data_IF_526143355472
#
_entry.id   IF_526143355472
#
_cell.length_a   1.000
_cell.length_b   1.000
_cell.length_c   1.000
_cell.angle_alpha   90.00
_cell.angle_beta   90.00
_cell.angle_gamma   90.00
#
_symmetry.space_group_name_H-M   'P 1'
#
loop_
_entity.id
_entity.type
_entity.pdbx_description
1 polymer ?
#
# COMPACT_ATOMS: atom_id res chain seq x y z
N UNK A 1 -36.32 15.06 -10.55
CA UNK A 1 -35.62 14.87 -8.70
C UNK A 1 -36.04 12.95 -8.20
N UNK A 2 -36.78 12.48 -8.60
CA UNK A 2 -37.24 11.11 -7.72
C UNK A 2 -36.50 9.90 -7.95
N UNK A 3 -35.37 10.11 -8.60
CA UNK A 3 -34.21 8.75 -9.00
C UNK A 3 -33.40 8.85 -7.99
N UNK A 4 -32.95 9.94 -7.11
CA UNK A 4 -31.84 10.20 -6.52
C UNK A 4 -32.01 9.33 -5.11
N UNK A 5 -33.58 9.37 -4.69
CA UNK A 5 -33.78 8.84 -3.50
C UNK A 5 -34.10 7.38 -3.31
N UNK A 6 -34.33 6.43 -4.68
CA UNK A 6 -34.39 4.88 -4.44
C UNK A 6 -32.92 4.13 -4.49
N UNK A 7 -31.89 5.07 -4.86
CA UNK A 7 -30.07 4.14 -4.40
C UNK A 7 -30.16 4.92 -3.25
N UNK A 8 -30.12 5.65 -2.92
CA UNK A 8 -29.73 5.72 -1.11
C UNK A 8 -30.24 4.89 0.01
N UNK A 9 -31.76 4.23 -0.19
CA UNK A 9 -32.23 3.08 0.58
C UNK A 9 -32.30 2.21 0.17
N UNK A 10 -31.50 1.87 -1.06
CA UNK A 10 -30.59 0.66 -1.67
C UNK A 10 -29.80 0.25 -0.79
N UNK A 11 -28.39 1.28 -0.87
CA UNK A 11 -27.24 1.03 -0.40
C UNK A 11 -27.10 0.86 1.27
N UNK A 12 -28.07 1.65 2.06
CA UNK A 12 -28.63 1.19 3.41
C UNK A 12 -28.91 -0.10 3.60
N UNK A 13 -29.44 -0.91 3.00
CA UNK A 13 -30.34 -2.01 3.03
C UNK A 13 -28.84 -2.94 3.41
N UNK A 14 -28.47 -2.86 2.07
CA UNK A 14 -27.33 -3.68 1.84
C UNK A 14 -26.15 -4.00 3.25
N UNK A 15 -25.87 -2.66 3.95
CA UNK A 15 -25.05 -2.77 5.18
C UNK A 15 -25.82 -3.50 6.52
N UNK A 16 -26.84 -2.95 6.52
CA UNK A 16 -27.92 -3.48 7.92
C UNK A 16 -28.39 -4.97 7.43
N UNK A 17 -28.29 -5.76 6.06
CA UNK A 17 -28.54 -7.31 5.86
C UNK A 17 -27.23 -7.76 6.45
N UNK A 18 -25.75 -7.73 6.21
CA UNK A 18 -24.59 -8.11 6.57
C UNK A 18 -24.62 -8.37 8.04
N UNK A 19 -25.19 -7.28 8.74
CA UNK A 19 -25.16 -7.40 10.24
C UNK A 19 -25.93 -8.38 11.14
N UNK A 20 -27.13 -8.75 10.93
CA UNK A 20 -27.94 -9.69 10.68
C UNK A 20 -27.56 -11.01 10.74
N UNK A 21 -26.81 -11.21 9.60
CA UNK A 21 -26.45 -12.86 9.00
C UNK A 21 -25.28 -12.99 10.48
N UNK A 22 -24.54 -11.99 10.42
CA UNK A 22 -23.37 -12.41 11.31
C UNK A 22 -24.02 -13.12 13.23
N UNK A 23 -25.01 -12.25 13.36
CA UNK A 23 -25.45 -12.72 14.65
C UNK A 23 -26.33 -13.88 15.40
N UNK A 24 -26.66 -14.65 13.85
CA UNK A 24 -27.57 -16.47 14.34
C UNK A 24 -26.89 -17.15 13.43
N UNK A 25 -25.32 -16.59 13.93
CA UNK A 25 -24.44 -17.92 13.41
C UNK A 25 -23.74 -18.50 14.77
N UNK A 26 -24.10 -18.06 15.80
CA UNK A 26 -23.65 -18.19 17.19
C UNK A 26 -24.54 -19.54 18.30
N UNK A 27 -25.67 -19.65 17.77
CA UNK A 27 -26.74 -20.11 18.21
C UNK A 27 -27.01 -21.89 18.43
N UNK A 28 -26.40 -22.52 17.28
CA UNK A 28 -26.21 -23.86 16.84
C UNK A 28 -24.89 -24.21 16.47
N UNK A 29 -24.05 -24.74 17.96
CA UNK A 29 -23.47 -25.59 17.95
C UNK A 29 -22.59 -26.26 18.71
N UNK A 30 -23.33 -27.10 19.52
CA UNK A 30 -22.86 -28.34 21.17
C UNK A 30 -23.29 -28.85 21.34
N UNK A 31 -23.07 -29.81 20.63
CA UNK A 31 -23.40 -31.39 20.94
C UNK A 31 -21.59 -32.04 20.00
N UNK A 32 -20.66 -31.21 20.60
CA UNK A 32 -19.41 -31.95 19.95
C UNK A 32 -18.26 -31.99 20.93
N UNK A 33 -17.55 -33.29 20.80
CA UNK A 33 -16.31 -33.73 21.31
C UNK A 33 -15.48 -33.09 22.02
N UNK A 34 -14.82 -32.91 22.51
CA UNK A 34 -13.55 -32.53 23.31
C UNK A 34 -12.84 -32.15 22.50
N UNK A 35 -12.89 -30.41 21.38
CA UNK A 35 -12.10 -29.90 20.30
C UNK A 35 -10.98 -29.39 21.80
N UNK A 36 -9.53 -29.79 21.07
CA UNK A 36 -8.58 -29.02 21.88
C UNK A 36 -8.87 -28.04 21.93
N UNK A 37 -8.43 -27.07 23.23
CA UNK A 37 -8.92 -25.60 23.37
C UNK A 37 -7.48 -25.29 22.84
N UNK A 38 -7.34 -24.05 22.77
CA UNK A 38 -6.15 -23.43 22.37
C UNK A 38 -5.29 -22.97 23.87
N UNK A 39 -3.96 -23.26 23.78
CA UNK A 39 -3.01 -23.05 25.11
C UNK A 39 -3.11 -22.15 25.64
N UNK A 40 -2.77 -21.62 26.90
CA UNK A 40 -2.59 -20.54 27.49
C UNK A 40 -1.47 -19.04 26.28
N UNK A 41 -1.73 -18.32 26.68
CA UNK A 41 -0.66 -17.03 25.63
C UNK A 41 -0.71 -17.54 24.40
N UNK A 42 -1.71 -18.83 23.68
CA UNK A 42 -1.89 -18.27 22.35
C UNK A 42 -1.81 -17.14 21.22
N UNK A 43 -0.88 -16.94 20.42
CA UNK A 43 -0.09 -16.07 19.78
C UNK A 43 0.42 -14.83 19.83
N UNK A 44 0.95 -14.82 21.15
CA UNK A 44 1.77 -14.08 22.39
C UNK A 44 3.40 -14.16 21.10
N UNK A 45 3.58 -13.22 21.36
CA UNK A 45 5.04 -13.04 21.37
C UNK A 45 6.24 -14.30 22.03
N UNK A 46 6.36 -14.89 21.36
CA UNK A 46 7.42 -16.25 21.83
C UNK A 46 6.55 -17.26 22.05
N UNK A 47 4.96 -17.26 22.11
CA UNK A 47 4.20 -18.13 22.74
C UNK A 47 3.15 -18.96 21.97
N UNK A 48 2.70 -19.93 22.46
CA UNK A 48 2.07 -20.96 20.86
C UNK A 48 1.67 -20.47 19.86
N UNK A 49 2.20 -20.99 18.93
CA UNK A 49 1.63 -20.80 17.51
C UNK A 49 0.10 -21.61 17.00
N UNK A 50 -0.53 -21.19 15.70
CA UNK A 50 -1.49 -22.57 15.18
C UNK A 50 -1.09 -23.80 15.05
N UNK A 51 -1.42 -24.68 15.53
CA UNK A 51 -1.44 -26.06 15.67
C UNK A 51 -0.53 -26.51 14.03
N UNK A 52 -1.41 -26.44 13.22
CA UNK A 52 -0.94 -27.08 11.87
C UNK A 52 -0.37 -25.98 10.96
N UNK A 53 0.18 -25.05 11.14
CA UNK A 53 1.54 -24.09 10.89
C UNK A 53 1.69 -24.32 9.54
N UNK A 54 2.36 -25.40 9.95
CA UNK A 54 3.30 -26.13 8.38
C UNK A 54 2.60 -26.31 7.59
N UNK A 55 1.10 -26.97 7.69
CA UNK A 55 0.41 -27.16 6.34
C UNK A 55 -0.68 -26.79 5.95
N UNK A 56 -1.48 -25.58 6.50
CA UNK A 56 -2.20 -24.10 6.29
C UNK A 56 -2.17 -23.85 5.14
N UNK A 57 -0.91 -23.76 4.42
CA UNK A 57 -0.77 -23.02 2.93
C UNK A 57 -0.63 -23.99 2.27
N UNK A 58 -0.11 -25.53 2.30
CA UNK A 58 -0.47 -26.52 1.17
C UNK A 58 -2.31 -26.57 1.26
N UNK A 59 -2.92 -26.89 2.41
CA UNK A 59 -4.78 -26.80 2.08
C UNK A 59 -5.31 -25.88 1.96
N UNK A 60 -4.78 -24.34 2.21
CA UNK A 60 -4.95 -23.66 0.58
C UNK A 60 -4.70 -23.63 -0.52
N UNK A 61 -3.52 -24.75 -0.96
CA UNK A 61 -3.36 -24.59 -2.43
C UNK A 61 -4.21 -25.50 -2.71
N UNK A 62 -4.47 -26.95 -2.58
CA UNK A 62 -5.32 -27.91 -2.42
C UNK A 62 -7.28 -27.35 -2.38
N UNK A 63 -7.41 -26.55 -1.62
CA UNK A 63 -8.68 -25.77 -1.79
C UNK A 63 -9.02 -24.42 -3.06
N UNK A 64 -7.93 -24.54 -3.43
CA UNK A 64 -7.93 -23.11 -4.84
C UNK A 64 -7.25 -24.37 -5.84
N UNK A 65 -6.72 -25.08 -5.99
CA UNK A 65 -6.03 -25.78 -7.31
C UNK A 65 -6.11 -27.41 -6.69
N UNK A 66 -7.62 -28.92 -6.76
CA UNK A 66 -7.67 -29.71 -5.95
C UNK A 66 -6.74 -30.26 -6.89
N UNK A 67 -6.68 -30.77 -8.55
CA UNK A 67 -6.19 -31.22 -9.37
C UNK A 67 -4.41 -31.22 -9.01
N UNK A 68 -4.02 -29.92 -8.69
CA UNK A 68 -2.35 -29.60 -8.60
C UNK A 68 -2.49 -28.99 -7.54
N UNK A 69 -2.43 -29.52 -6.48
CA UNK A 69 -2.04 -28.27 -5.23
C UNK A 69 -0.34 -28.23 -5.21
N UNK A 70 -0.33 -27.34 -5.98
CA UNK A 70 1.59 -26.71 -5.67
C UNK A 70 1.00 -25.26 -5.21
N UNK A 71 1.91 -24.62 -4.80
CA UNK A 71 2.39 -23.01 -4.30
C UNK A 71 2.14 -22.22 -5.13
N UNK A 72 1.31 -21.01 -5.32
CA UNK A 72 1.56 -20.01 -6.46
C UNK A 72 2.65 -19.81 -6.36
N UNK A 73 3.23 -19.53 -7.84
CA UNK A 73 3.91 -18.64 -8.18
C UNK A 73 4.18 -16.75 -7.57
N UNK A 74 3.66 -16.09 -7.64
CA UNK A 74 3.16 -14.90 -6.76
C UNK A 74 2.20 -14.84 -5.79
N UNK A 75 1.89 -14.05 -4.81
CA UNK A 75 0.90 -13.76 -4.23
C UNK A 75 1.43 -12.50 -3.43
N UNK A 76 0.69 -11.47 -3.91
CA UNK A 76 0.84 -9.97 -3.28
C UNK A 76 -0.07 -10.04 -2.03
N UNK A 77 0.79 -9.77 -0.81
CA UNK A 77 -0.10 -10.08 0.68
C UNK A 77 -0.28 -8.35 0.96
N UNK A 78 -1.90 -7.80 1.42
CA UNK A 78 -2.13 -6.95 2.56
C UNK A 78 -2.42 -6.81 3.53
N UNK A 79 -1.75 -6.50 4.30
CA UNK A 79 -2.73 -6.82 5.85
C UNK A 79 -2.99 -5.33 6.28
N UNK A 80 -4.32 -5.55 6.66
CA UNK A 80 -5.16 -4.32 7.25
C UNK A 80 -4.75 -3.32 8.22
N UNK A 81 -5.27 -2.53 8.64
CA UNK A 81 -4.68 -1.23 8.78
C UNK A 81 -5.22 -1.81 10.16
N UNK A 82 -3.88 -1.55 11.03
CA UNK A 82 -4.54 -1.17 12.86
C UNK A 82 -4.32 0.59 13.29
N UNK A 83 -4.98 0.81 13.74
CA UNK A 83 -5.08 2.16 14.56
C UNK A 83 -5.12 2.60 15.69
N UNK A 84 -4.25 3.24 15.61
CA UNK A 84 -3.62 3.83 17.17
C UNK A 84 -4.89 4.41 17.76
N UNK A 85 -5.22 3.48 18.59
CA UNK A 85 -6.53 4.31 19.42
C UNK A 85 -6.20 5.31 20.54
N UNK A 86 -4.42 5.44 21.03
CA UNK A 86 -4.65 6.24 22.20
C UNK A 86 -5.43 8.10 22.41
N UNK A 87 -5.94 8.46 21.46
CA UNK A 87 -7.13 9.08 21.11
C UNK A 87 -8.04 9.02 20.12
N UNK A 88 -9.58 9.89 20.44
CA UNK A 88 -10.72 9.70 19.26
C UNK A 88 -10.43 10.40 17.89
N UNK A 89 -9.39 11.58 18.32
CA UNK A 89 -8.52 11.98 16.55
C UNK A 89 -8.25 11.00 15.69
N UNK A 90 -7.11 10.80 16.29
CA UNK A 90 -5.93 10.11 16.07
C UNK A 90 -6.54 9.06 14.97
N UNK A 91 -7.72 7.76 16.22
CA UNK A 91 -8.59 7.38 15.65
C UNK A 91 -9.59 7.69 14.17
N UNK A 92 -9.90 8.80 14.47
CA UNK A 92 -10.85 8.85 13.44
C UNK A 92 -10.01 9.15 11.84
N UNK A 93 -8.75 9.94 12.22
CA UNK A 93 -7.69 10.11 11.12
C UNK A 93 -7.42 8.71 10.34
N UNK A 94 -7.00 7.82 11.23
CA UNK A 94 -6.59 6.41 10.59
C UNK A 94 -7.60 5.54 10.13
N UNK A 95 -8.54 5.70 10.55
CA UNK A 95 -10.02 5.34 10.09
C UNK A 95 -10.64 5.52 8.79
N UNK A 96 -10.09 7.11 8.48
CA UNK A 96 -11.14 7.56 7.40
C UNK A 96 -10.12 8.46 6.52
N UNK A 97 -9.14 8.58 6.80
CA UNK A 97 -7.72 9.29 5.76
C UNK A 97 -6.25 8.36 5.71
N UNK A 98 -6.05 7.91 6.62
CA UNK A 98 -4.83 7.23 6.38
C UNK A 98 -4.72 5.75 6.35
N UNK A 99 -5.75 5.18 6.26
CA UNK A 99 -5.74 3.52 6.62
C UNK A 99 -5.49 2.56 5.26
N UNK A 100 -3.92 2.91 5.81
CA UNK A 100 -2.84 2.29 5.31
C UNK A 100 -2.12 1.09 5.78
N UNK A 101 -2.98 -0.18 4.90
CA UNK A 101 -2.48 -1.16 5.26
C UNK A 101 -0.64 -1.09 5.28
N UNK A 102 -0.13 -2.68 5.00
CA UNK A 102 1.15 -3.29 4.55
C UNK A 102 1.37 -3.77 3.64
N UNK A 103 1.96 -3.81 2.99
CA UNK A 103 2.68 -4.80 1.49
C UNK A 103 3.41 -5.81 1.49
N UNK A 104 3.51 -6.71 1.17
CA UNK A 104 4.51 -7.64 1.11
C UNK A 104 4.03 -8.57 -0.08
N UNK A 105 5.14 -9.34 -0.55
CA UNK A 105 4.59 -10.49 -1.63
C UNK A 105 5.67 -11.77 -1.01
N UNK A 106 4.62 -12.86 -1.31
CA UNK A 106 5.10 -14.00 -1.21
C UNK A 106 5.02 -15.10 -2.91
N UNK A 107 6.24 -15.60 -3.15
CA UNK A 107 6.82 -15.93 -4.09
C UNK A 107 7.32 -17.69 -4.02
N UNK A 108 7.25 -18.10 -5.42
CA UNK A 108 7.63 -19.31 -5.31
C UNK A 108 9.11 -19.49 -6.47
N UNK A 109 10.52 -19.45 -6.18
CA UNK A 109 11.81 -19.32 -6.85
C UNK A 109 11.67 -20.91 -7.49
N UNK A 110 12.16 -20.62 -8.62
CA UNK A 110 12.18 -22.04 -10.08
C UNK A 110 13.33 -23.19 -9.11
N UNK A 111 13.63 -23.04 -8.38
CA UNK A 111 14.38 -24.24 -6.96
C UNK A 111 12.90 -24.84 -6.21
N UNK A 112 12.15 -24.43 -6.19
CA UNK A 112 10.32 -24.50 -5.48
C UNK A 112 10.89 -24.06 -3.94
N UNK A 113 12.03 -23.05 -3.18
CA UNK A 113 11.78 -21.99 -2.00
C UNK A 113 10.64 -21.62 -2.47
N UNK A 114 9.93 -21.41 -1.28
CA UNK A 114 8.61 -20.15 -1.25
C UNK A 114 9.44 -19.26 0.67
N UNK A 115 9.55 -17.89 -0.29
CA UNK A 115 10.10 -16.75 0.18
C UNK A 115 8.53 -16.27 0.56
N UNK A 116 8.63 -15.39 1.63
CA UNK A 116 7.89 -13.92 2.13
C UNK A 116 9.08 -12.81 2.01
N UNK A 117 8.85 -11.80 1.32
CA UNK A 117 9.73 -10.25 1.23
C UNK A 117 8.67 -9.44 1.51
N UNK A 118 9.20 -9.07 2.85
CA UNK A 118 8.67 -8.17 3.90
C UNK A 118 10.40 -6.85 3.60
N UNK A 119 9.43 -5.42 3.42
CA UNK A 119 10.06 -3.96 3.46
C UNK A 119 10.14 -3.56 5.37
N UNK A 120 11.13 -3.68 6.09
CA UNK A 120 10.89 -2.94 7.03
C UNK A 120 11.16 -1.33 7.08
N UNK A 121 11.02 -0.72 7.80
CA UNK A 121 11.41 0.72 8.66
C UNK A 121 11.00 1.34 9.71
N UNK A 122 11.42 2.14 10.37
CA UNK A 122 11.48 2.67 11.63
C UNK A 122 11.86 2.37 12.43
N UNK A 123 11.12 1.66 13.64
CA UNK A 123 11.97 1.09 14.85
C UNK A 123 12.56 0.02 14.73
N UNK A 124 12.22 -0.89 13.48
CA UNK A 124 12.66 -2.34 13.33
C UNK A 124 14.39 -2.13 12.54
N UNK A 125 14.38 -1.12 11.80
CA UNK A 125 16.13 -0.80 11.03
C UNK A 125 16.55 -0.12 12.33
N UNK A 126 16.45 0.72 13.05
CA UNK A 126 16.95 0.97 14.86
C UNK A 126 17.10 -0.31 15.58
N UNK A 127 16.47 -0.61 15.36
CA UNK A 127 17.22 -2.06 16.24
C UNK A 127 18.02 -3.30 15.24
N UNK A 128 18.59 -3.04 14.52
CA UNK A 128 19.02 -3.44 13.58
C UNK A 128 18.27 -4.60 12.66
N UNK A 129 17.45 -4.10 12.42
CA UNK A 129 16.36 -5.73 11.22
C UNK A 129 16.73 -4.51 9.99
N UNK A 130 17.23 -5.88 9.11
CA UNK A 130 17.72 -5.59 7.86
C UNK A 130 16.33 -4.60 7.46
N UNK A 131 16.43 -3.70 6.49
CA UNK A 131 15.41 -3.36 5.28
C UNK A 131 14.38 -3.90 4.64
N UNK A 132 15.54 -4.96 3.57
CA UNK A 132 14.52 -6.33 2.88
C UNK A 132 14.63 -7.68 4.06
N UNK A 133 13.53 -8.24 4.46
CA UNK A 133 13.61 -9.33 5.25
C UNK A 133 12.98 -10.75 4.05
N UNK A 134 14.03 -11.67 4.05
CA UNK A 134 13.60 -12.68 3.50
C UNK A 134 12.92 -13.83 4.60
N UNK A 135 11.38 -14.19 4.97
CA UNK A 135 11.14 -15.33 5.57
C UNK A 135 10.44 -16.22 4.94
N UNK A 136 10.27 -17.58 5.66
CA UNK A 136 9.34 -18.59 5.51
C UNK A 136 7.87 -18.20 5.17
N UNK A 137 6.89 -18.32 4.52
CA UNK A 137 5.29 -17.84 4.38
C UNK A 137 4.75 -18.04 5.61
N UNK A 138 4.68 -19.56 5.80
CA UNK A 138 3.88 -19.95 7.24
C UNK A 138 4.60 -19.51 8.52
N UNK A 139 5.66 -19.03 8.63
CA UNK A 139 6.71 -18.10 9.63
C UNK A 139 5.86 -16.62 9.84
N UNK A 140 5.70 -15.89 8.49
CA UNK A 140 5.07 -14.63 8.51
C UNK A 140 3.40 -14.86 8.78
N UNK A 141 3.16 -15.61 7.89
CA UNK A 141 1.56 -15.32 8.05
C UNK A 141 1.15 -15.78 10.18
N UNK A 142 1.86 -17.07 10.58
CA UNK A 142 1.19 -18.04 11.75
C UNK A 142 2.31 -18.09 12.85
N UNK A 143 3.89 -17.56 12.45
CA UNK A 143 4.76 -17.50 13.44
C UNK A 143 4.74 -16.66 14.56
N UNK A 144 5.20 -16.81 16.06
CA UNK A 144 5.18 -16.24 16.87
C UNK A 144 6.19 -15.58 17.25
N UNK A 145 7.34 -15.61 17.21
CA UNK A 145 8.77 -15.76 17.40
C UNK A 145 9.71 -14.40 17.34
N UNK A 146 8.95 -13.76 15.94
CA UNK A 146 9.86 -12.63 15.33
C UNK A 146 9.10 -11.60 15.09
N UNK A 147 7.98 -10.89 16.08
CA UNK A 147 6.89 -9.59 15.93
C UNK A 147 7.98 -8.55 15.83
N UNK A 148 9.30 -8.70 16.77
CA UNK A 148 10.25 -7.75 16.39
C UNK A 148 11.14 -7.74 15.14
N UNK A 149 10.96 -8.52 14.37
CA UNK A 149 11.77 -8.74 13.17
C UNK A 149 11.22 -8.89 11.72
N UNK A 150 11.11 -9.90 11.18
CA UNK A 150 10.75 -9.89 9.74
C UNK A 150 9.69 -9.90 10.19
N UNK A 151 8.74 -10.46 11.28
CA UNK A 151 7.19 -10.73 11.21
C UNK A 151 6.24 -9.20 11.98
N UNK A 152 7.27 -8.29 11.88
CA UNK A 152 6.65 -7.29 12.44
C UNK A 152 5.13 -6.68 12.63
N UNK A 153 4.42 -7.22 12.36
CA UNK A 153 3.17 -7.12 11.72
C UNK A 153 2.19 -8.04 12.19
N UNK A 154 3.00 -9.27 13.14
CA UNK A 154 1.79 -10.04 14.24
C UNK A 154 1.10 -10.91 13.28
N UNK A 155 1.54 -11.48 11.82
CA UNK A 155 0.46 -12.70 10.78
C UNK A 155 -1.21 -12.12 11.32
N UNK A 156 -1.52 -13.54 11.18
CA UNK A 156 -3.06 -13.45 11.38
C UNK A 156 -3.65 -13.32 12.55
N UNK A 157 -2.42 -13.37 13.58
CA UNK A 157 -2.98 -12.60 15.48
C UNK A 157 -3.52 -11.54 15.33
N UNK A 158 -2.78 -10.43 14.43
CA UNK A 158 -3.02 -8.88 15.23
C UNK A 158 -4.23 -8.70 14.22
N UNK A 159 -3.96 -9.73 12.86
CA UNK A 159 -4.89 -8.59 12.40
C UNK A 159 -5.68 -10.02 10.68
N UNK A 160 -6.36 -8.83 10.16
CA UNK A 160 -6.79 -9.73 9.17
C UNK A 160 -5.68 -9.19 7.65
N UNK A 161 -5.31 -10.52 7.14
CA UNK A 161 -4.66 -10.21 5.86
C UNK A 161 -5.25 -10.78 4.34
N UNK A 162 -5.33 -9.95 3.66
CA UNK A 162 -5.94 -10.10 2.27
C UNK A 162 -4.30 -10.49 0.97
N UNK A 163 -4.72 -12.05 0.19
CA UNK A 163 -3.49 -12.39 -0.66
C UNK A 163 -4.60 -12.39 -1.78
N UNK A 164 -3.65 -11.53 -3.01
CA UNK A 164 -4.06 -12.02 -4.49
C UNK A 164 -3.15 -13.03 -4.94
N UNK A 165 -3.52 -14.15 -5.49
CA UNK A 165 -2.57 -14.95 -6.09
C UNK A 165 -2.91 -15.04 -7.33
N UNK A 166 -0.91 -15.25 -8.01
CA UNK A 166 -1.20 -15.36 -9.56
C UNK A 166 -0.33 -17.17 -9.48
N UNK A 167 -1.62 -18.40 -9.71
CA UNK A 167 -1.18 -19.55 -9.38
C UNK A 167 0.21 -19.64 -10.40
N UNK A 168 0.16 -19.36 -11.69
CA UNK A 168 1.22 -19.12 -12.79
C UNK A 168 1.54 -18.12 -13.55
N UNK A 169 2.84 -17.57 -12.96
CA UNK A 169 3.27 -16.49 -13.74
C UNK A 169 3.95 -16.63 -14.77
N UNK A 170 4.77 -15.61 -15.61
CA UNK A 170 5.25 -16.28 -16.86
C UNK A 170 6.77 -16.20 -16.07
N UNK A 171 7.53 -17.35 -17.25
CA UNK A 171 8.56 -18.00 -16.57
C UNK A 171 9.42 -16.76 -16.08
N UNK A 172 10.23 -17.33 -14.97
CA UNK A 172 11.14 -16.27 -14.71
C UNK A 172 11.15 -14.97 -13.62
N UNK A 173 9.68 -14.55 -13.54
CA UNK A 173 9.25 -13.92 -12.83
C UNK A 173 8.80 -13.99 -11.68
N UNK A 174 9.34 -14.89 -10.72
CA UNK A 174 9.56 -15.18 -9.28
C UNK A 174 10.68 -15.21 -9.25
N UNK A 175 11.71 -15.78 -9.47
CA UNK A 175 13.88 -15.53 -10.03
C UNK A 175 13.84 -13.83 -10.12
N UNK A 176 13.29 -13.29 -11.20
CA UNK A 176 13.73 -11.86 -11.01
C UNK A 176 13.29 -10.99 -10.17
N UNK A 177 11.96 -10.89 -9.56
CA UNK A 177 11.34 -10.51 -8.41
C UNK A 177 12.36 -11.01 -6.94
N UNK A 178 12.64 -12.37 -6.72
CA UNK A 178 13.78 -12.38 -5.63
C UNK A 178 15.00 -11.34 -6.16
N UNK A 179 15.57 -11.68 -7.50
CA UNK A 179 16.90 -11.02 -7.13
C UNK A 179 16.84 -9.16 -7.24
N UNK A 180 15.46 -8.95 -7.93
CA UNK A 180 15.24 -7.46 -7.52
C UNK A 180 15.44 -7.03 -6.04
N UNK A 181 15.11 -7.94 -5.11
CA UNK A 181 14.95 -7.75 -3.13
C UNK A 181 15.85 -7.97 -2.56
N UNK A 182 16.98 -9.09 -3.76
CA UNK A 182 18.37 -9.04 -3.01
C UNK A 182 19.33 -7.98 -3.55
N UNK A 183 19.28 -7.08 -4.46
CA UNK A 183 19.83 -5.74 -5.03
C UNK A 183 19.34 -5.15 -4.39
N UNK A 184 18.54 -4.86 -3.70
CA UNK A 184 17.52 -3.57 -2.94
C UNK A 184 18.17 -4.09 -1.34
N UNK A 185 18.59 -5.32 -0.83
CA UNK A 185 18.78 -5.24 0.23
C UNK A 185 20.55 -5.28 0.72
N UNK A 186 21.27 -5.66 -1.09
CA UNK A 186 22.93 -4.95 -0.91
C UNK A 186 22.76 -3.62 -0.97
N UNK A 187 22.15 -3.34 -1.57
CA UNK A 187 21.85 -1.63 -1.95
C UNK A 187 21.84 -0.76 -0.67
N UNK A 188 20.83 -1.34 0.59
CA UNK A 188 20.65 -0.84 2.17
C UNK A 188 21.58 -0.86 2.90
N UNK A 189 22.81 -2.13 2.66
CA UNK A 189 23.73 -2.75 3.47
C UNK A 189 25.27 -1.40 3.25
N UNK A 190 25.08 -1.29 1.77
CA UNK A 190 26.42 -0.61 1.20
C UNK A 190 26.36 1.17 2.14
N UNK A 191 25.02 1.28 2.69
CA UNK A 191 25.10 2.82 2.84
C UNK A 191 24.19 2.60 4.74
N UNK A 192 24.87 1.47 5.33
CA UNK A 192 24.99 1.29 6.84
C UNK A 192 26.17 1.90 7.21
N UNK A 193 27.33 1.46 6.30
CA UNK A 193 28.59 1.66 6.88
C UNK A 193 29.04 3.27 6.81
N UNK A 194 28.63 3.74 7.98
CA UNK A 194 29.13 4.80 8.26
C UNK A 194 30.17 5.19 7.59
N UNK A 195 30.30 5.94 6.31
CA UNK A 195 31.46 6.21 5.53
C UNK A 195 32.60 7.19 7.21
N UNK A 196 33.95 6.56 7.33
CA UNK A 196 34.69 6.88 8.56
C UNK A 196 35.53 8.32 7.54
N UNK A 197 34.73 9.62 8.32
CA UNK A 197 35.15 10.51 7.76
C UNK A 197 33.94 11.64 7.68
N UNK A 198 32.54 11.16 7.36
CA UNK A 198 31.42 11.48 7.07
C UNK A 198 31.17 12.37 8.16
N UNK A 199 31.37 12.19 9.45
CA UNK A 199 31.06 12.73 10.39
C UNK A 199 31.60 14.38 10.80
N UNK A 200 32.97 14.27 10.21
CA UNK A 200 34.10 14.99 9.99
C UNK A 200 33.68 16.08 9.12
N UNK A 201 32.92 15.53 8.11
CA UNK A 201 32.28 16.32 6.45
C UNK A 201 30.87 17.06 7.65
N UNK A 202 30.16 16.43 7.86
CA UNK A 202 28.73 16.70 8.68
C UNK A 202 29.18 18.10 9.36
N UNK A 203 30.03 17.57 10.64
CA UNK A 203 30.52 18.89 11.36
C UNK A 203 31.38 20.23 10.46
N UNK A 204 31.56 20.02 9.77
CA UNK A 204 31.76 21.40 8.71
C UNK A 204 30.58 22.19 9.01
N UNK A 205 30.39 23.31 9.31
CA UNK A 205 29.68 24.34 8.88
C UNK A 205 28.85 24.40 7.72
N UNK A 206 27.30 23.67 7.18
CA UNK A 206 26.66 23.54 6.22
C UNK A 206 27.19 25.00 5.65
N UNK A 207 27.26 25.33 4.41
CA UNK A 207 27.73 26.43 3.83
C UNK A 207 26.12 27.22 3.69
N UNK A 208 26.17 28.46 4.43
CA UNK A 208 24.67 29.15 4.80
C UNK A 208 23.96 29.21 3.73
N UNK A 209 25.01 29.45 2.29
CA UNK A 209 24.06 29.21 0.67
C UNK A 209 23.31 28.04 0.80
N UNK A 210 23.68 26.79 0.92
CA UNK A 210 23.39 25.53 0.25
C UNK A 210 21.94 25.34 1.72
N UNK A 211 22.53 25.70 2.70
CA UNK A 211 21.00 25.18 4.13
C UNK A 211 20.06 26.71 3.83
N UNK A 212 20.33 28.07 3.39
CA UNK A 212 19.39 28.45 2.81
C UNK A 212 18.56 28.27 1.43
N UNK A 213 19.36 27.51 0.57
CA UNK A 213 18.45 27.28 -0.52
C UNK A 213 17.53 25.84 -0.32
N UNK A 214 18.03 24.96 0.38
CA UNK A 214 17.26 23.83 0.77
C UNK A 214 16.35 24.38 1.72
N UNK A 215 16.17 25.26 2.37
CA UNK A 215 15.14 25.83 3.39
C UNK A 215 14.40 26.68 2.37
N UNK A 216 14.84 27.51 1.36
CA UNK A 216 13.89 28.29 0.79
C UNK A 216 13.35 27.64 -0.33
N UNK A 217 13.39 26.28 -0.81
CA UNK A 217 13.28 25.42 -1.68
C UNK A 217 12.00 24.53 -1.30
N UNK A 218 12.56 24.21 0.38
CA UNK A 218 11.57 23.65 1.62
C UNK A 218 10.29 25.02 1.59
N UNK A 219 10.84 25.78 1.89
CA UNK A 219 9.38 26.63 2.42
C UNK A 219 9.03 27.14 0.92
N UNK A 220 9.42 27.36 0.09
CA UNK A 220 8.99 27.60 -1.51
C UNK A 220 7.41 26.74 -1.93
N UNK A 221 7.79 25.32 -1.67
CA UNK A 221 6.76 24.24 -1.87
C UNK A 221 6.15 24.34 -0.70
N UNK A 222 6.29 24.12 0.51
CA UNK A 222 4.97 24.25 1.60
C UNK A 222 4.29 25.79 1.69
N UNK A 223 4.70 26.72 1.26
CA UNK A 223 4.57 27.79 1.12
C UNK A 223 3.25 27.74 -0.05
N UNK A 224 3.79 27.31 -1.08
CA UNK A 224 2.71 27.15 -2.38
C UNK A 224 1.64 25.92 -2.35
N UNK A 225 2.25 25.01 -1.35
CA UNK A 225 1.16 23.97 -0.96
C UNK A 225 -0.06 24.68 -0.27
N UNK A 226 1.09 25.40 0.91
CA UNK A 226 -0.21 26.46 1.93
C UNK A 226 -1.06 27.42 1.23
N UNK A 227 -0.50 28.23 0.52
CA UNK A 227 -1.74 29.24 -0.24
C UNK A 227 -2.30 28.75 -0.81
N UNK A 228 -1.73 27.72 -2.02
CA UNK A 228 -3.37 27.14 -2.63
C UNK A 228 -4.47 26.55 -1.87
N UNK A 229 -4.11 25.57 -0.73
CA UNK A 229 -4.67 24.60 0.42
C UNK A 229 -5.63 26.37 0.85
N UNK A 230 -5.11 27.35 1.65
CA UNK A 230 -5.29 28.34 2.27
C UNK A 230 -6.39 28.82 1.40
N UNK A 231 -5.92 29.39 -0.22
CA UNK A 231 -6.81 29.76 -0.95
C UNK A 231 -8.26 29.09 -1.82
N UNK A 232 -8.83 28.08 -1.25
CA UNK A 232 -9.58 26.87 -1.97
C UNK A 232 -10.67 26.06 -1.21
N UNK A 233 -10.03 26.34 -0.04
CA UNK A 233 -10.75 25.28 1.00
C UNK A 233 -11.78 25.99 1.68
N UNK A 234 -12.89 25.42 1.74
CA UNK A 234 -14.37 25.95 2.29
C UNK A 234 -14.24 26.29 3.87
N UNK A 235 -14.26 27.80 3.88
CA UNK A 235 -14.00 28.30 6.03
C UNK A 235 -14.04 26.99 6.73
N UNK A 236 -14.92 26.04 7.06
CA UNK A 236 -14.79 24.94 8.06
C UNK A 236 -13.53 24.55 8.02
N UNK A 237 -12.78 23.87 6.09
CA UNK A 237 -11.68 23.17 6.83
C UNK A 237 -10.60 23.82 6.81
N UNK A 238 -10.35 25.38 6.98
CA UNK A 238 -9.31 26.07 7.18
C UNK A 238 -9.52 26.51 8.47
N UNK A 239 -10.44 26.75 8.90
CA UNK A 239 -10.70 26.70 10.79
C UNK A 239 -10.54 25.78 11.10
N UNK A 240 -10.56 24.26 10.67
CA UNK A 240 -10.39 23.07 11.34
C UNK A 240 -8.89 22.90 11.20
N UNK A 241 -7.69 23.14 10.23
CA UNK A 241 -6.79 23.33 9.95
C UNK A 241 -5.83 24.31 10.88
N UNK A 242 -6.37 25.58 11.07
CA UNK A 242 -5.94 26.36 12.54
C UNK A 242 -6.24 26.09 13.78
N UNK A 243 -7.62 25.05 13.85
CA UNK A 243 -7.65 24.80 15.24
C UNK A 243 -6.26 23.72 15.38
N UNK A 244 -6.42 22.60 14.53
CA UNK A 244 -5.51 21.68 14.43
C UNK A 244 -3.98 21.94 14.75
N UNK A 245 -3.38 23.11 14.17
CA UNK A 245 -2.25 23.62 14.40
C UNK A 245 -2.29 24.24 15.71
N UNK A 246 -3.39 25.29 16.30
CA UNK A 246 -3.13 26.03 17.65
C UNK A 246 -3.19 24.69 18.73
N UNK A 247 -3.47 23.63 18.91
CA UNK A 247 -3.64 22.25 19.68
C UNK A 247 -2.55 21.63 19.51
N UNK A 248 -2.16 21.64 18.44
CA UNK A 248 -1.12 20.27 18.14
C UNK A 248 0.73 20.92 18.35
N UNK A 249 0.89 22.73 18.30
CA UNK A 249 2.04 23.21 18.27
C UNK A 249 1.63 24.55 18.69
N UNK A 250 1.71 24.52 19.70
CA UNK A 250 0.94 25.61 20.83
C UNK A 250 2.39 27.06 21.30
N UNK A 251 3.40 27.03 20.53
CA UNK A 251 4.73 27.57 20.56
C UNK A 251 5.19 28.18 19.18
N UNK A 252 4.31 28.07 18.16
CA UNK A 252 5.16 28.83 16.76
C UNK A 252 4.35 30.33 16.92
N UNK A 253 5.41 30.77 16.95
CA UNK A 253 5.21 32.37 16.66
C UNK A 253 5.61 32.34 15.17
N UNK A 254 4.92 33.46 14.31
CA UNK A 254 5.24 33.89 12.75
C UNK A 254 6.25 35.12 13.21
N UNK A 255 7.91 34.99 12.75
CA UNK A 255 8.80 35.55 12.73
C UNK A 255 8.29 36.54 11.39
N UNK A 256 7.62 37.77 11.29
CA UNK A 256 7.72 38.33 10.13
C UNK A 256 8.65 39.39 9.71
N UNK A 257 8.60 39.62 8.51
CA UNK A 257 9.77 40.84 7.94
C UNK A 257 11.57 39.70 7.81
N UNK A 258 12.12 39.82 6.68
CA UNK A 258 11.78 40.40 5.32
C UNK A 258 13.04 40.33 4.63
N UNK A 259 13.03 40.56 3.07
CA UNK A 259 14.07 41.08 2.28
C UNK A 259 13.93 40.32 0.38
N UNK A 260 13.94 41.61 0.01
CA UNK A 260 13.50 41.80 -1.23
C UNK A 260 14.78 41.46 -2.42
N UNK A 261 14.61 41.27 -3.17
CA UNK A 261 15.49 41.42 -5.13
C UNK A 261 16.47 40.46 -4.60
N UNK A 262 16.23 39.99 -5.98
CA UNK A 262 17.68 39.25 -7.15
C UNK A 262 16.92 38.64 -7.45
N UNK A 263 16.27 38.52 -9.09
CA UNK A 263 16.19 38.31 -9.99
C UNK A 263 16.51 38.97 -10.91
N UNK A 264 17.93 38.20 -11.44
CA UNK A 264 18.69 38.13 -12.78
C UNK A 264 19.82 37.23 -13.49
N UNK A 265 20.04 36.52 -14.28
CA UNK A 265 21.56 35.61 -14.35
C UNK A 265 21.14 34.94 -14.00
N UNK A 266 20.42 33.74 -14.67
CA UNK A 266 20.91 32.28 -14.94
C UNK A 266 20.21 31.42 -16.32
N UNK A 267 19.95 32.16 -17.43
CA UNK A 267 19.48 32.00 -18.39
C UNK A 267 20.92 32.11 -19.38
N UNK A 268 21.64 31.10 -20.13
CA UNK A 268 23.07 31.38 -20.80
C UNK A 268 23.73 30.16 -21.14
N UNK A 269 23.80 29.15 -20.36
CA UNK A 269 24.91 28.05 -20.39
C UNK A 269 24.16 26.66 -20.61
N UNK A 270 23.26 26.49 -21.13
CA UNK A 270 22.30 25.01 -21.74
C UNK A 270 21.95 24.25 -22.56
N UNK A 271 22.60 24.70 -23.86
CA UNK A 271 22.17 24.95 -25.01
C UNK A 271 23.48 24.54 -25.98
N UNK A 272 24.49 24.16 -25.36
CA UNK A 272 25.48 23.29 -26.38
C UNK A 272 26.59 22.05 -26.12
N UNK A 273 25.36 21.15 -25.88
CA UNK A 273 26.83 19.55 -25.44
C UNK A 273 25.19 18.46 -25.79
N UNK A 274 24.54 18.98 -27.40
CA UNK A 274 23.39 17.57 -27.94
C UNK A 274 23.93 17.35 -29.21
N UNK A 275 24.76 17.64 -29.85
CA UNK A 275 25.10 17.18 -31.27
C UNK A 275 26.63 16.15 -31.05
N UNK A 276 26.35 14.79 -31.20
CA UNK A 276 27.37 14.47 -31.42
C UNK A 276 27.11 12.28 -31.36
N UNK A 277 25.78 11.77 -32.08
CA UNK A 277 26.56 10.43 -32.32
C UNK A 277 25.28 9.67 -32.93
N UNK A 278 25.39 9.64 -34.28
CA UNK A 278 24.49 8.41 -34.67
C UNK A 278 25.23 7.63 -35.46
N UNK A 279 25.22 6.11 -35.35
CA UNK A 279 24.98 5.51 -36.31
C UNK A 279 24.85 4.19 -35.87
N UNK A 280 24.25 2.60 -36.49
CA UNK A 280 24.19 1.82 -35.67
C UNK A 280 23.02 0.57 -35.29
N UNK A 281 22.66 -0.11 -35.53
CA UNK A 281 21.15 -0.88 -35.22
C UNK A 281 21.72 -2.14 -36.04
N UNK A 282 21.93 -2.88 -34.85
CA UNK A 282 21.35 -4.63 -35.53
C UNK A 282 20.09 -5.36 -35.05
N UNK A 283 20.27 -6.31 -36.24
CA UNK A 283 18.85 -6.85 -36.75
C UNK A 283 17.85 -7.28 -35.18
N UNK A 284 16.39 -7.78 -35.62
CA UNK A 284 15.37 -7.61 -34.50
C UNK A 284 15.36 -9.25 -34.56
N UNK A 285 15.92 -9.60 -33.34
CA UNK A 285 14.89 -11.18 -33.01
C UNK A 285 13.87 -11.11 -31.61
N UNK A 286 13.29 -11.80 -32.13
CA UNK A 286 11.50 -11.38 -30.87
C UNK A 286 11.60 -11.82 -29.71
N UNK A 287 12.75 -11.67 -29.21
CA UNK A 287 12.88 -11.45 -27.70
C UNK A 287 11.97 -10.62 -26.89
N UNK A 288 11.26 -10.69 -26.07
CA UNK A 288 10.29 -9.27 -25.36
C UNK A 288 11.77 -8.53 -24.73
N UNK A 289 12.51 -7.73 -25.17
CA UNK A 289 13.19 -7.00 -24.09
C UNK A 289 13.10 -6.69 -23.25
N UNK A 290 13.65 -7.01 -22.24
CA UNK A 290 13.10 -6.58 -21.05
C UNK A 290 13.52 -4.89 -21.08
N UNK A 291 12.71 -3.43 -20.71
CA UNK A 291 12.75 -2.32 -20.23
C UNK A 291 13.80 -1.80 -19.84
N UNK A 292 14.60 -1.44 -20.74
CA UNK A 292 15.81 -0.90 -19.71
C UNK A 292 15.46 0.35 -18.87
N UNK A 293 16.02 -0.44 -16.95
CA UNK A 293 16.01 0.92 -16.50
C UNK A 293 15.75 2.24 -16.53
N UNK A 294 15.06 2.96 -16.55
CA UNK A 294 15.14 4.50 -16.93
C UNK A 294 15.96 5.11 -15.70
N UNK A 295 16.93 5.51 -16.09
CA UNK A 295 18.34 6.35 -14.82
C UNK A 295 17.40 7.05 -13.82
N UNK A 296 15.98 7.18 -14.21
CA UNK A 296 15.34 8.37 -12.72
C UNK A 296 15.51 7.49 -11.95
N UNK A 297 15.33 5.73 -11.66
CA UNK A 297 14.61 5.10 -10.81
C UNK A 297 16.13 5.09 -9.80
N UNK A 298 17.24 5.41 -10.21
CA UNK A 298 18.99 5.23 -9.21
C UNK A 298 18.92 6.32 -8.60
N UNK A 299 18.53 7.64 -8.25
CA UNK A 299 19.11 9.03 -7.89
C UNK A 299 19.57 8.51 -6.17
N UNK A 300 20.35 8.97 -5.77
CA UNK A 300 20.77 8.56 -5.11
C UNK A 300 20.56 8.87 -3.52
N UNK A 301 20.11 9.94 -3.41
CA UNK A 301 19.96 11.18 -2.19
C UNK A 301 18.62 10.78 -1.09
N UNK A 302 17.66 9.64 -1.78
CA UNK A 302 16.07 9.48 -1.02
C UNK A 302 16.20 8.18 -0.28
N UNK A 303 16.93 7.21 -0.04
CA UNK A 303 16.50 6.21 0.49
C UNK A 303 16.60 6.08 1.84
N UNK A 304 17.26 6.98 2.34
CA UNK A 304 16.74 6.93 3.74
C UNK A 304 15.77 7.81 4.57
N UNK A 305 14.82 8.87 3.34
CA UNK A 305 13.60 9.13 4.15
C UNK A 305 12.02 8.12 3.15
N UNK A 306 12.92 7.24 2.49
CA UNK A 306 11.86 6.39 1.64
C UNK A 306 12.40 4.67 2.36
N UNK A 307 12.66 4.82 3.51
CA UNK A 307 12.68 3.51 4.28
C UNK A 307 11.17 3.25 5.39
N UNK A 308 10.95 2.55 4.66
CA UNK A 308 9.72 2.80 5.61
C UNK A 308 8.44 2.40 4.90
N UNK A 309 9.03 3.40 3.45
CA UNK A 309 7.41 2.63 2.66
C UNK A 309 7.27 1.55 1.75
N UNK A 310 7.11 0.73 2.83
CA UNK A 310 6.73 -0.95 1.99
C UNK A 310 6.11 -0.95 0.97
N UNK A 311 4.94 -0.15 0.54
CA UNK A 311 4.22 -0.28 -0.33
C UNK A 311 4.66 0.15 -1.64
N UNK A 312 5.71 1.51 -1.91
CA UNK A 312 6.93 1.54 -3.00
C UNK A 312 7.42 0.97 -3.23
N UNK A 313 8.62 0.20 -2.25
CA UNK A 313 9.44 -0.48 -2.63
C UNK A 313 8.52 -2.20 -3.44
N UNK A 314 8.28 -3.08 -2.51
CA UNK A 314 6.96 -4.07 -2.65
C UNK A 314 6.54 -3.73 -4.42
N UNK A 315 5.72 -2.61 -4.93
CA UNK A 315 5.32 -2.54 -5.87
C UNK A 315 6.43 -1.69 -7.39
N UNK A 316 7.48 -1.56 -6.63
CA UNK A 316 8.41 -0.88 -7.63
C UNK A 316 9.11 -2.51 -8.47
N UNK A 317 9.40 -3.61 -7.35
CA UNK A 317 9.79 -4.80 -7.72
C UNK A 317 8.39 -5.52 -8.54
N UNK A 318 7.16 -5.53 -8.04
CA UNK A 318 6.24 -6.21 -8.87
C UNK A 318 6.07 -4.91 -10.71
N UNK A 319 6.30 -3.61 -10.35
CA UNK A 319 6.15 -2.94 -11.43
C UNK A 319 7.58 -3.57 -12.49
N UNK A 320 8.80 -3.93 -12.13
CA UNK A 320 10.29 -4.47 -12.30
C UNK A 320 10.05 -5.80 -13.39
N UNK A 321 9.21 -6.60 -12.95
CA UNK A 321 8.72 -7.86 -13.22
C UNK A 321 6.94 -7.84 -13.82
N UNK A 322 6.72 -6.53 -14.37
CA UNK A 322 5.67 -6.31 -15.23
C UNK A 322 4.65 -6.76 -14.41
N UNK A 323 3.96 -6.95 -13.53
CA UNK A 323 3.11 -7.18 -13.08
C UNK A 323 2.39 -6.38 -12.67
N UNK A 324 2.52 -5.28 -12.19
CA UNK A 324 1.86 -3.95 -11.91
C UNK A 324 2.32 -3.03 -12.77
N UNK A 325 1.63 -1.92 -13.66
CA UNK A 325 2.31 -0.90 -14.29
C UNK A 325 3.02 0.19 -13.61
N UNK A 326 2.99 0.19 -12.51
CA UNK A 326 4.13 1.51 -11.68
C UNK A 326 3.61 0.94 -10.19
N UNK A 327 4.89 1.90 -9.58
CA UNK A 327 4.54 2.17 -8.32
C UNK A 327 3.30 2.45 -7.34
N UNK A 328 3.17 2.08 -6.56
CA UNK A 328 1.95 3.05 -5.62
C UNK A 328 2.46 3.03 -4.31
N UNK A 329 1.68 4.07 -3.42
CA UNK A 329 2.21 4.67 -1.99
C UNK A 329 0.89 3.96 -1.58
N UNK A 330 0.24 3.17 -1.73
CA UNK A 330 -1.71 2.99 -1.06
C UNK A 330 -0.87 0.99 -1.29
N UNK A 331 -1.05 0.37 -0.12
CA UNK A 331 -0.84 -0.88 -0.45
C UNK A 331 -2.49 -2.20 -1.09
N UNK A 332 -3.29 -1.12 -0.60
CA UNK A 332 -4.23 -2.20 -1.09
C UNK A 332 -5.24 -1.63 -2.77
N UNK A 333 -4.11 -0.40 -3.27
CA UNK A 333 -4.26 -0.05 -4.68
C UNK A 333 -3.55 -0.83 -5.36
N UNK A 334 -2.22 -1.39 -5.23
CA UNK A 334 -1.81 -2.20 -5.55
C UNK A 334 -1.90 -3.50 -5.65
N UNK A 335 -2.53 -4.09 -4.53
CA UNK A 335 -3.33 -5.44 -4.80
C UNK A 335 -4.74 -5.60 -5.90
N UNK A 336 -5.19 -4.15 -5.53
CA UNK A 336 -6.54 -4.02 -6.26
C UNK A 336 -6.20 -3.70 -8.12
N UNK A 337 -5.15 -2.98 -8.45
CA UNK A 337 -4.88 -3.25 -9.78
C UNK A 337 -4.13 -4.34 -10.09
N UNK A 338 -3.86 -5.42 -9.39
CA UNK A 338 -2.93 -6.68 -10.04
C UNK A 338 -4.50 -7.78 -9.90
N UNK A 339 -5.23 -7.66 -8.82
CA UNK A 339 -6.28 -8.47 -9.11
C UNK A 339 -7.82 -7.87 -10.67
N UNK A 340 -7.78 -6.86 -10.59
CA UNK A 340 -8.24 -6.09 -11.33
C UNK A 340 -7.78 -6.50 -13.27
N UNK A 341 -6.12 -6.68 -13.50
CA UNK A 341 -5.94 -6.58 -14.15
C UNK A 341 -5.92 -8.52 -14.61
N UNK A 342 -4.90 -9.28 -13.46
CA UNK A 342 -4.73 -10.52 -13.92
C UNK A 342 -5.98 -11.44 -13.61
N UNK A 343 -7.37 -10.86 -13.27
CA UNK A 343 -8.72 -11.47 -13.59
C UNK A 343 -9.12 -11.43 -14.47
N UNK A 344 -8.38 -9.77 -15.16
CA UNK A 344 -9.03 -10.45 -16.39
C UNK A 344 -8.44 -10.79 -17.77
N UNK A 345 -7.18 -10.96 -17.25
CA UNK A 345 -6.18 -12.17 -18.41
C UNK A 345 -6.90 -13.40 -18.33
N UNK A 346 -6.71 -13.91 -17.37
CA UNK A 346 -7.17 -15.32 -16.80
C UNK A 346 -7.90 -15.33 -15.64
N UNK A 347 -8.88 -15.20 -15.52
CA UNK A 347 -10.07 -15.49 -14.31
C UNK A 347 -9.85 -16.81 -13.18
N UNK A 348 -9.14 -18.03 -13.81
CA UNK A 348 -9.13 -18.99 -13.59
C UNK A 348 -7.32 -19.33 -12.65
N UNK A 349 -6.44 -18.52 -13.09
CA UNK A 349 -4.78 -18.00 -12.62
C UNK A 349 -5.14 -17.07 -11.25
N UNK A 350 -6.13 -16.24 -11.21
CA UNK A 350 -5.90 -15.33 -10.20
C UNK A 350 -7.21 -15.66 -9.05
N UNK A 351 -6.54 -15.85 -7.83
CA UNK A 351 -7.48 -16.03 -7.03
C UNK A 351 -7.04 -15.03 -5.48
N UNK A 352 -8.41 -14.87 -4.64
CA UNK A 352 -7.96 -14.01 -3.42
C UNK A 352 -8.30 -14.66 -2.41
N UNK A 353 -7.40 -14.97 -1.38
CA UNK A 353 -7.23 -15.59 -0.09
C UNK A 353 -6.92 -14.76 1.06
N UNK A 354 -8.18 -14.77 1.55
CA UNK A 354 -8.40 -14.07 3.03
C UNK A 354 -7.88 -14.91 4.53
N UNK A 355 -6.84 -14.78 5.28
CA UNK A 355 -6.52 -14.88 6.28
C UNK A 355 -7.09 -14.31 7.37
N UNK A 356 -8.17 -14.62 8.13
CA UNK A 356 -8.63 -14.32 9.30
C UNK A 356 -7.96 -13.85 10.37
N UNK A 357 -7.92 -12.68 11.29
CA UNK A 357 -7.79 -12.20 12.47
C UNK A 357 -8.12 -13.64 13.40
N UNK A 358 -7.20 -14.23 14.08
CA UNK A 358 -7.40 -15.39 15.11
C UNK A 358 -7.93 -14.58 16.51
N UNK A 359 -9.45 -14.57 16.92
CA UNK A 359 -10.13 -13.67 18.04
C UNK A 359 -9.59 -13.92 18.77
N UNK A 360 -8.94 -14.70 19.04
CA UNK A 360 -8.98 -15.33 21.38
C UNK A 360 -7.35 -15.31 21.10
N UNK A 361 -6.47 -15.21 19.82
CA UNK A 361 -5.52 -14.75 20.22
C UNK A 361 -4.85 -13.44 20.78
N UNK A 362 -3.24 -13.79 21.98
CA UNK A 362 -2.95 -12.94 22.30
C UNK A 362 -2.54 -11.32 20.93
N UNK A 363 -2.98 -10.23 21.94
CA UNK A 363 -2.58 -9.10 20.23
C UNK A 363 -1.07 -8.83 21.07
N UNK A 364 -0.18 -8.71 19.82
CA UNK A 364 0.95 -8.30 20.37
C UNK A 364 0.93 -6.89 20.36
N UNK A 365 -0.06 -5.91 19.54
CA UNK A 365 -0.32 -4.85 19.80
C UNK A 365 -1.43 -4.79 20.87
N UNK A 366 -1.48 -4.12 21.41
CA UNK A 366 -2.69 -3.88 22.45
C UNK A 366 -3.56 -3.11 22.30
N UNK A 367 -2.61 -2.01 22.05
CA UNK A 367 -3.47 -0.69 21.77
C UNK A 367 -3.79 -0.35 20.68
N UNK A 368 -3.76 -1.27 19.76
CA UNK A 368 -4.42 -0.99 18.29
C UNK A 368 -5.66 -1.90 18.32
N UNK A 369 -6.41 -1.31 17.84
CA UNK A 369 -8.06 -2.27 17.26
C UNK A 369 -7.56 -2.28 16.03
N UNK A 370 -7.99 -3.55 15.37
CA UNK A 370 -7.87 -3.67 13.80
C UNK A 370 -9.22 -2.65 13.30
N UNK A 371 -8.51 -2.06 12.36
CA UNK A 371 -9.50 -1.09 11.62
C UNK A 371 -10.31 -1.70 11.07
N UNK A 372 -11.14 -1.05 9.72
CA UNK A 372 -12.29 -1.18 9.17
C UNK A 372 -10.88 -1.39 8.00
N UNK A 373 -11.17 -1.81 6.63
CA UNK A 373 -10.74 -2.38 6.02
C UNK A 373 -9.70 -1.22 5.48
N UNK A 374 -8.78 -1.04 4.64
CA UNK A 374 -8.07 -0.18 4.26
C UNK A 374 -8.67 0.19 3.00
N UNK A 375 -7.80 1.90 2.83
CA UNK A 375 -8.32 2.66 1.83
C UNK A 375 -7.96 1.69 0.44
N UNK A 376 -8.39 2.04 -0.72
CA UNK A 376 -7.99 1.51 -1.53
C UNK A 376 -7.03 2.69 -2.24
N UNK A 377 -7.61 4.22 -2.11
CA UNK A 377 -6.97 5.55 -2.06
C UNK A 377 -8.07 6.33 -1.95
N UNK A 378 -7.56 7.08 -1.02
CA UNK A 378 -8.61 8.70 -0.40
C UNK A 378 -9.29 9.07 -1.88
N UNK A 379 -9.05 9.06 -3.42
CA UNK A 379 -9.60 9.86 -4.27
C UNK A 379 -10.56 8.69 -4.77
N UNK A 380 -10.20 7.35 -4.77
CA UNK A 380 -11.05 6.68 -5.13
C UNK A 380 -12.88 6.21 -4.65
N UNK A 381 -13.23 6.98 -4.56
CA UNK A 381 -14.52 6.87 -4.15
C UNK A 381 -14.99 5.09 -4.21
N UNK A 382 -15.22 5.33 -5.62
CA UNK A 382 -15.99 4.08 -5.99
C UNK A 382 -15.36 2.91 -5.74
N UNK A 383 -14.03 2.63 -5.66
CA UNK A 383 -13.46 1.02 -5.53
C UNK A 383 -13.40 1.24 -3.83
N UNK A 384 -13.05 2.19 -3.58
CA UNK A 384 -13.23 2.38 -2.16
C UNK A 384 -14.49 1.50 -1.17
N UNK A 385 -15.78 1.93 -2.28
CA UNK A 385 -16.79 1.39 -1.91
C UNK A 385 -16.98 -0.16 -2.47
N UNK A 386 -16.37 -0.44 -3.79
CA UNK A 386 -16.76 -1.89 -4.32
C UNK A 386 -15.59 -2.72 -3.72
N UNK A 387 -14.29 -2.22 -3.43
CA UNK A 387 -13.60 -2.98 -2.70
C UNK A 387 -13.43 -2.80 -1.08
N UNK A 388 -14.46 -2.04 -0.44
CA UNK A 388 -14.15 -2.18 1.31
C UNK A 388 -14.63 -3.42 2.28
N UNK A 389 -14.56 -4.64 1.46
CA UNK A 389 -14.55 -6.12 2.00
C UNK A 389 -14.16 -6.72 1.27
N UNK A 390 -12.86 -6.96 1.26
CA UNK A 390 -12.01 -8.24 0.12
C UNK A 390 -12.72 -10.04 0.41
N UNK A 391 -13.22 -10.06 1.46
CA UNK A 391 -13.49 -10.96 1.74
C UNK A 391 -15.04 -11.60 0.84
N UNK A 392 -15.57 -10.50 0.13
CA UNK A 392 -16.71 -10.76 -0.52
C UNK A 392 -16.17 -11.05 -2.16
N UNK A 393 -14.72 -11.05 -2.07
CA UNK A 393 -14.18 -11.72 -3.60
C UNK A 393 -13.17 -12.73 -3.46
N UNK A 394 -13.23 -13.58 -1.81
CA UNK A 394 -12.22 -14.31 -1.89
C UNK A 394 -12.96 -15.68 -2.14
N UNK A 395 -11.60 -16.87 -2.86
CA UNK A 395 -11.75 -17.97 -3.05
C UNK A 395 -11.67 -18.57 -2.28
N UNK A 396 -11.04 -18.30 -1.06
CA UNK A 396 -10.47 -19.22 0.37
C UNK A 396 -10.77 -18.24 1.14
N UNK A 397 -11.22 -18.81 2.50
CA UNK A 397 -11.05 -18.48 3.63
C UNK A 397 -10.06 -18.97 4.61
N UNK A 398 -9.53 -18.69 5.19
CA UNK A 398 -8.54 -19.34 6.38
C UNK A 398 -8.84 -18.16 7.66
N UNK A 399 -9.39 -19.86 8.63
CA UNK A 399 -10.28 -18.87 10.05
C UNK A 399 -9.67 -19.98 11.52
N UNK A 400 -9.26 -19.25 12.18
CA UNK A 400 -9.25 -19.75 13.45
C UNK A 400 -10.56 -19.70 13.88
N UNK A 401 -11.11 -21.12 14.83
CA UNK A 401 -12.25 -21.39 15.19
C UNK A 401 -12.08 -20.73 16.95
N UNK A 402 -13.10 -20.36 17.14
CA UNK A 402 -13.07 -19.95 18.44
C UNK A 402 -12.57 -20.97 19.72
N UNK A 403 -11.48 -20.43 20.13
CA UNK A 403 -11.12 -21.24 21.41
C UNK A 403 -10.27 -22.32 21.03
N UNK A 404 -9.63 -22.47 19.54
CA UNK A 404 -9.09 -23.48 19.06
C UNK A 404 -7.71 -23.12 18.35
N UNK A 405 -6.95 -23.97 18.71
CA UNK A 405 -5.59 -23.25 18.19
C UNK A 405 -5.11 -23.79 16.47
N UNK A 406 -6.09 -24.66 15.80
CA UNK A 406 -6.06 -25.27 14.17
C UNK A 406 -6.58 -24.66 13.47
N UNK A 407 -5.91 -23.53 12.40
CA UNK A 407 -6.87 -22.84 11.16
C UNK A 407 -7.54 -24.14 10.43
N UNK A 408 -8.20 -23.68 10.00
CA UNK A 408 -9.64 -24.31 9.35
C UNK A 408 -9.07 -23.38 7.69
N UNK A 409 -8.98 -24.16 6.73
CA UNK A 409 -9.17 -23.48 5.16
C UNK A 409 -10.33 -23.98 4.68
N UNK A 410 -11.31 -23.06 4.16
CA UNK A 410 -12.73 -23.12 3.71
C UNK A 410 -12.64 -22.48 2.29
N UNK A 411 -13.05 -23.43 0.92
CA UNK A 411 -13.42 -22.77 -0.26
C UNK A 411 -14.59 -21.94 -0.02
N UNK A 412 -14.67 -20.48 -0.87
CA UNK A 412 -15.71 -19.85 -0.54
C UNK A 412 -16.62 -20.19 -2.31
N UNK A 413 -18.27 -20.27 -1.70
CA UNK A 413 -19.34 -21.19 -2.80
C UNK A 413 -18.80 -19.96 -4.20
N UNK A 414 -18.86 -20.57 -5.36
CA UNK A 414 -19.04 -19.77 -6.70
C UNK A 414 -19.52 -18.43 -6.36
N UNK A 415 -21.26 -18.71 -6.47
CA UNK A 415 -22.26 -17.93 -6.71
C UNK A 415 -22.10 -16.95 -5.39
N UNK A 416 -21.50 -16.89 -3.98
CA UNK A 416 -21.17 -16.26 -2.46
C UNK A 416 -20.24 -15.19 -3.60
N UNK A 417 -19.31 -15.21 -4.29
CA UNK A 417 -18.01 -14.28 -4.78
C UNK A 417 -18.43 -13.28 -5.79
N UNK A 418 -18.10 -12.00 -5.51
CA UNK A 418 -18.07 -11.04 -6.29
C UNK A 418 -16.89 -10.86 -7.01
N UNK A 419 -17.04 -10.67 -8.19
CA UNK A 419 -15.63 -10.80 -9.40
C UNK A 419 -15.68 -9.02 -9.85
N UNK A 420 -13.71 -8.85 -10.31
CA UNK A 420 -13.89 -7.17 -10.24
C UNK A 420 -14.78 -7.02 -11.87
N UNK A 421 -15.82 -5.93 -11.65
CA UNK A 421 -16.73 -5.26 -12.15
C UNK A 421 -15.61 -4.92 -14.10
N UNK A 422 -16.19 -5.49 -15.16
CA UNK A 422 -15.48 -5.47 -16.33
C UNK A 422 -15.05 -4.14 -16.80
N UNK A 423 -16.24 -2.93 -16.51
CA UNK A 423 -16.51 -1.77 -17.16
C UNK A 423 -15.23 -1.02 -16.00
N UNK A 424 -15.39 -1.30 -15.01
CA UNK A 424 -14.13 -0.16 -13.62
C UNK A 424 -13.41 0.51 -14.26
N UNK A 425 -12.20 0.09 -15.23
CA UNK A 425 -11.50 0.59 -15.73
C UNK A 425 -11.91 2.15 -16.48
N UNK A 426 -13.71 1.35 -17.30
CA UNK A 426 -13.97 2.59 -17.98
C UNK A 426 -14.57 3.89 -17.27
N UNK A 427 -15.28 2.95 -16.22
CA UNK A 427 -15.81 4.61 -15.65
C UNK A 427 -14.59 5.32 -14.41
N UNK A 428 -13.76 4.39 -14.24
CA UNK A 428 -12.70 5.65 -13.59
C UNK A 428 -11.73 6.42 -15.03
N UNK A 429 -11.93 6.22 -15.89
CA UNK A 429 -11.64 6.65 -16.97
C UNK A 429 -12.56 7.96 -17.41
N UNK A 430 -13.56 7.82 -17.39
CA UNK A 430 -14.79 8.63 -17.46
C UNK A 430 -14.77 9.60 -16.14
N UNK A 431 -14.48 9.59 -14.93
CA UNK A 431 -14.52 9.97 -13.99
C UNK A 431 -13.61 11.49 -13.65
N UNK A 432 -11.78 10.55 -14.18
CA UNK A 432 -10.77 11.40 -13.83
C UNK A 432 -11.50 12.45 -15.34
N UNK A 433 -11.94 11.79 -16.56
CA UNK A 433 -12.18 13.32 -17.36
C UNK A 433 -13.07 13.95 -17.05
N UNK A 434 -14.11 13.39 -16.91
CA UNK A 434 -15.06 14.48 -16.10
C UNK A 434 -14.59 15.31 -15.01
N UNK A 435 -14.02 14.73 -14.25
CA UNK A 435 -13.46 15.69 -12.89
C UNK A 435 -12.74 17.05 -13.49
N UNK A 436 -11.87 16.36 -14.60
CA UNK A 436 -11.18 17.29 -15.15
C UNK A 436 -11.50 18.54 -15.89
N UNK A 437 -12.64 18.02 -16.72
CA UNK A 437 -13.56 19.17 -17.68
C UNK A 437 -14.10 19.72 -16.48
N UNK A 438 -14.42 19.27 -15.70
CA UNK A 438 -15.46 20.44 -14.05
C UNK A 438 -14.21 21.23 -13.85
N UNK A 439 -13.43 20.62 -13.67
CA UNK A 439 -12.33 21.93 -12.99
C UNK A 439 -11.86 22.92 -14.20
N UNK A 440 -11.99 22.71 -15.75
CA UNK A 440 -11.50 23.34 -16.39
C UNK A 440 -12.79 24.26 -16.78
N UNK A 441 -14.21 23.81 -17.02
CA UNK A 441 -15.80 24.59 -17.35
C UNK A 441 -15.88 25.15 -16.15
N UNK A 442 -15.66 25.08 -14.84
CA UNK A 442 -15.53 26.05 -13.61
C UNK A 442 -14.67 27.55 -13.79
N UNK A 443 -13.72 27.41 -14.24
CA UNK A 443 -12.91 28.26 -14.23
C UNK A 443 -12.88 29.15 -15.82
N UNK A 444 -13.80 28.65 -17.28
CA UNK A 444 -13.90 29.05 -17.97
C UNK A 444 -15.18 30.30 -17.64
N UNK A 445 -15.00 31.12 -16.52
CA UNK A 445 -15.44 32.38 -16.18
C UNK A 445 -15.68 34.11 -17.54
N UNK A 446 -16.68 34.43 -17.86
CA UNK A 446 -16.22 35.22 -19.14
C UNK A 446 -15.43 36.55 -18.75
N UNK A 447 -14.21 36.42 -17.53
CA UNK A 447 -13.37 37.04 -17.42
C UNK A 447 -12.03 36.89 -17.99
N UNK A 448 -10.75 37.13 -18.34
CA UNK A 448 -9.63 36.38 -18.35
C UNK A 448 -8.50 36.45 -17.66
N UNK A 449 -8.98 36.50 -16.77
CA UNK A 449 -8.10 36.60 -15.86
C UNK A 449 -8.08 35.51 -14.95
N UNK A 450 -8.79 34.31 -15.04
CA UNK A 450 -8.86 33.19 -14.06
C UNK A 450 -8.50 31.89 -14.96
N UNK A 451 -8.19 31.74 -16.36
CA UNK A 451 -7.82 30.89 -17.05
C UNK A 451 -6.35 30.61 -17.00
N UNK A 452 -5.72 31.14 -16.07
CA UNK A 452 -4.10 30.37 -15.80
C UNK A 452 -4.58 29.48 -14.67
N UNK A 453 -5.37 30.10 -13.45
CA UNK A 453 -5.74 29.18 -12.34
C UNK A 453 -6.48 27.89 -12.54
N UNK A 454 -7.37 28.07 -13.78
CA UNK A 454 -7.93 26.22 -14.29
C UNK A 454 -7.23 25.68 -14.80
N UNK A 455 -6.53 26.38 -15.53
CA UNK A 455 -5.47 25.13 -16.29
C UNK A 455 -4.66 24.14 -14.71
N UNK A 456 -3.67 25.11 -14.00
CA UNK A 456 -2.70 24.78 -12.95
C UNK A 456 -4.13 24.19 -12.02
N UNK A 457 -4.87 24.07 -11.52
CA UNK A 457 -5.91 23.59 -10.71
C UNK A 457 -6.48 21.71 -11.44
N UNK A 458 -6.12 21.76 -12.85
CA UNK A 458 -6.43 21.11 -13.76
C UNK A 458 -5.47 19.80 -14.32
N UNK A 459 -4.22 20.77 -14.44
CA UNK A 459 -2.78 20.12 -14.27
C UNK A 459 -2.23 19.29 -12.85
N UNK A 460 -2.91 20.23 -11.91
CA UNK A 460 -2.39 19.83 -9.96
C UNK A 460 -3.32 18.54 -10.13
N UNK A 461 -4.77 18.78 -10.56
CA UNK A 461 -5.79 17.57 -10.06
C UNK A 461 -5.24 15.94 -11.23
N UNK A 462 -4.77 16.73 -12.55
CA UNK A 462 -4.48 15.48 -13.27
C UNK A 462 -3.17 15.04 -13.15
N UNK A 463 -2.00 15.84 -11.99
CA UNK A 463 -1.08 15.43 -11.73
C UNK A 463 -0.61 14.15 -10.40
N UNK A 464 -2.07 14.88 -9.34
CA UNK A 464 -2.21 14.27 -8.38
C UNK A 464 -2.84 13.02 -8.90
N UNK A 465 -3.45 12.70 -9.76
CA UNK A 465 -4.20 11.57 -10.23
C UNK A 465 -3.45 10.88 -10.72
N UNK A 466 -2.39 11.24 -12.03
CA UNK A 466 -1.48 10.74 -12.88
C UNK A 466 0.21 9.88 -11.23
N UNK A 467 0.06 11.02 -10.63
CA UNK A 467 1.11 10.10 -9.58
C UNK A 467 0.58 8.89 -9.18
N UNK A 468 -1.32 9.39 -8.28
CA UNK A 468 -2.12 8.22 -7.60
C UNK A 468 -2.48 7.01 -9.15
N UNK A 469 -2.06 7.14 -10.34
CA UNK A 469 -2.94 6.10 -11.15
C UNK A 469 -1.99 6.01 -12.07
#
# INVERSE_FOLDING_TARGET
>A
MMAAGHLRMRLMRVGMLGARSWLRGRALASTAGSTPRAPLQFGALGGPCIANKATILQDVDRAICPHDPRPPDVEVLVTEHLAYTGNPLSRFLHHNVIALGHLLVRYTTSDGKQWVMNILGGPALDRGARMVNFGRPEEYLYGTDAFDGWCQQGGAYNRDIVGVRIERAPVGVADALHAYFQALEMRSEIRAEPVAGAASLLDAPLNPRTASRALARFELFGGRFNNFIAGHLPPAVDALIKLLKSRLFPGAREVVSGGGELSERAGGQAAQAAAHSADERPPRDGAARPLAPTSWFWREERLLSVSGNCAQWTTSGLQWVGLVRRPRLVPKAALIELFEREHRICPRNCHVVVYKRVPHAARFYAEYEPALSTLVHPLYLLRNVLYADMSRYADVLVTVPDGTDTARVSRVPAERRLRPPSYLPLVNGAWIAASAAAILGFFDGPEPVHTISASAAAAGWLLLNWWTY
#
